data_IF_475874171009
#
_entry.id   IF_475874171009
#
_cell.length_a   1.000
_cell.length_b   1.000
_cell.length_c   1.000
_cell.angle_alpha   90.00
_cell.angle_beta   90.00
_cell.angle_gamma   90.00
#
_symmetry.space_group_name_H-M   'P 1'
#
loop_
_entity.id
_entity.type
_entity.pdbx_description
1 polymer ?
#
# COMPACT_ATOMS: atom_id res chain seq x y z
N UNK A 1 -5.79 22.68 -0.17
CA UNK A 1 -6.63 21.93 -1.23
C UNK A 1 -6.54 20.40 -1.30
N UNK A 2 -7.70 19.87 -1.48
CA UNK A 2 -7.54 18.63 -1.89
C UNK A 2 -8.08 18.39 -3.25
N UNK A 3 -6.81 17.26 -3.55
CA UNK A 3 -6.54 16.99 -4.89
C UNK A 3 -6.88 15.67 -4.78
N UNK A 4 -7.91 14.95 -5.45
CA UNK A 4 -7.68 13.68 -5.85
C UNK A 4 -7.73 13.11 -7.27
N UNK A 5 -6.33 12.57 -7.05
CA UNK A 5 -5.62 12.20 -8.58
C UNK A 5 -6.63 11.06 -8.90
N UNK A 6 -6.66 10.11 -8.34
CA UNK A 6 -7.63 8.76 -9.36
C UNK A 6 -8.75 8.69 -8.49
N UNK A 7 -9.99 8.65 -9.30
CA UNK A 7 -11.22 8.09 -8.92
C UNK A 7 -11.19 7.37 -9.14
N UNK A 8 -12.17 6.37 -8.61
CA UNK A 8 -12.54 5.01 -8.82
C UNK A 8 -14.32 4.98 -8.63
N UNK A 9 -15.75 5.01 -9.85
CA UNK A 9 -16.85 5.76 -9.69
C UNK A 9 -17.24 4.06 -9.46
N UNK A 10 -16.84 3.55 -9.65
CA UNK A 10 -17.23 1.80 -9.13
C UNK A 10 -17.45 2.00 -8.01
N UNK A 11 -16.35 1.75 -7.28
CA UNK A 11 -16.40 1.88 -6.38
C UNK A 11 -16.35 2.88 -5.14
N UNK A 12 -16.74 4.20 -5.44
CA UNK A 12 -16.94 5.30 -4.82
C UNK A 12 -16.29 5.72 -4.20
N UNK A 13 -14.23 5.58 -4.48
CA UNK A 13 -13.48 5.95 -3.97
C UNK A 13 -12.31 6.73 -4.63
N UNK A 14 -11.08 7.27 -3.46
CA UNK A 14 -10.47 7.82 -4.57
C UNK A 14 -8.76 6.86 -3.81
N UNK A 15 -8.23 6.31 -5.15
CA UNK A 15 -7.13 5.73 -4.60
C UNK A 15 -5.65 6.56 -4.08
N UNK A 16 -5.59 7.51 -4.63
CA UNK A 16 -4.86 8.86 -3.92
C UNK A 16 -5.06 10.10 -3.87
N UNK A 17 -5.03 10.77 -2.96
CA UNK A 17 -5.45 11.94 -2.67
C UNK A 17 -4.29 12.65 -2.21
N UNK A 18 -4.22 14.44 -2.49
CA UNK A 18 -3.15 14.88 -2.45
C UNK A 18 -3.60 15.72 -1.27
N UNK A 19 -3.28 16.49 0.51
CA UNK A 19 -4.06 17.18 0.65
C UNK A 19 -3.05 17.87 1.31
N UNK A 20 -2.59 19.07 1.43
CA UNK A 20 -1.19 19.70 1.64
C UNK A 20 -0.16 19.16 1.55
N UNK A 21 0.85 18.96 2.62
CA UNK A 21 1.82 18.44 2.07
C UNK A 21 2.15 16.70 2.63
N UNK A 22 0.85 16.19 2.59
CA UNK A 22 0.49 14.58 2.96
C UNK A 22 0.06 14.14 1.29
N UNK A 23 0.22 13.01 1.38
CA UNK A 23 -0.72 12.12 0.46
C UNK A 23 -1.00 10.81 1.05
N UNK A 24 -2.08 10.79 0.96
CA UNK A 24 -3.07 9.46 1.35
C UNK A 24 -3.09 8.29 -0.13
N UNK A 25 -2.68 7.24 0.39
CA UNK A 25 -3.04 6.18 -0.58
C UNK A 25 -4.14 5.34 -0.29
N UNK A 26 -4.83 5.05 -0.65
CA UNK A 26 -6.07 3.78 -0.35
C UNK A 26 -5.21 2.09 -0.57
N UNK A 27 -6.11 1.50 -0.37
CA UNK A 27 -5.58 0.10 -0.04
C UNK A 27 -4.95 -0.01 -1.64
N UNK A 28 -3.91 -0.91 -1.38
CA UNK A 28 -3.45 -1.22 -2.46
C UNK A 28 -2.84 -2.71 -2.43
N UNK A 29 -3.23 -3.80 -3.38
CA UNK A 29 -3.20 -5.00 -3.65
C UNK A 29 -2.68 -5.55 -5.13
N UNK A 30 -2.35 -6.80 -5.23
CA UNK A 30 -1.64 -6.95 -6.77
C UNK A 30 -1.68 -8.51 -6.28
N UNK A 31 -1.42 -9.15 -7.88
CA UNK A 31 -1.18 -10.77 -7.91
C UNK A 31 -2.47 -11.17 -6.90
N UNK A 32 -3.80 -10.78 -6.74
CA UNK A 32 -4.73 -11.73 -6.38
C UNK A 32 -4.62 -13.20 -6.80
N UNK A 33 -4.94 -14.18 -5.81
CA UNK A 33 -4.90 -15.21 -6.16
C UNK A 33 -3.67 -16.51 -6.20
N UNK A 34 -2.59 -15.23 -6.34
CA UNK A 34 -0.86 -15.68 -6.01
C UNK A 34 -0.79 -15.82 -4.47
N UNK A 35 0.41 -17.02 -4.61
CA UNK A 35 1.11 -16.84 -2.76
C UNK A 35 1.09 -15.69 -2.15
N UNK A 36 1.10 -15.54 -1.13
CA UNK A 36 1.08 -14.17 -0.35
C UNK A 36 2.29 -13.77 -0.35
N UNK A 37 3.53 -14.10 -0.63
CA UNK A 37 4.74 -13.35 -1.02
C UNK A 37 4.59 -12.52 -2.32
N UNK A 38 3.97 -13.06 -3.07
CA UNK A 38 3.83 -12.30 -4.75
C UNK A 38 1.93 -11.24 -4.35
N UNK A 39 2.01 -11.56 -3.69
CA UNK A 39 1.00 -11.02 -3.11
C UNK A 39 1.15 -9.32 -2.41
N UNK A 40 2.25 -9.77 -1.70
CA UNK A 40 3.24 -8.36 -0.92
C UNK A 40 3.46 -7.55 -2.16
N UNK A 41 4.31 -8.56 -2.95
CA UNK A 41 5.39 -8.26 -4.08
C UNK A 41 4.43 -6.90 -4.04
N UNK A 42 3.16 -7.43 -4.74
CA UNK A 42 2.37 -6.85 -5.65
C UNK A 42 1.47 -5.50 -5.07
N UNK A 43 1.58 -5.89 -4.17
CA UNK A 43 0.84 -4.40 -2.93
C UNK A 43 2.05 -3.37 -3.29
N UNK A 44 2.74 -3.78 -3.17
CA UNK A 44 4.54 -2.14 -3.22
C UNK A 44 4.30 -1.73 -4.61
N UNK A 45 4.38 -2.48 -5.78
CA UNK A 45 4.36 -2.16 -7.02
C UNK A 45 2.63 -1.48 -7.10
N UNK A 46 1.77 -1.45 -6.50
CA UNK A 46 0.49 -1.04 -6.85
C UNK A 46 0.85 0.46 -6.28
N UNK A 47 1.39 0.16 -5.08
CA UNK A 47 1.84 1.90 -4.18
C UNK A 47 2.55 2.44 -5.19
N UNK A 48 3.67 1.92 -5.10
CA UNK A 48 4.82 2.94 -6.14
C UNK A 48 3.94 3.55 -7.09
N UNK A 49 3.23 2.64 -8.25
CA UNK A 49 2.81 3.36 -9.34
C UNK A 49 1.59 4.27 -9.15
N UNK A 50 1.10 4.23 -7.87
CA UNK A 50 0.05 5.15 -7.23
C UNK A 50 1.01 6.34 -7.08
N UNK A 51 2.00 6.18 -5.99
CA UNK A 51 2.67 7.77 -5.89
C UNK A 51 3.16 8.36 -6.97
N UNK A 52 3.93 7.57 -8.01
CA UNK A 52 3.78 8.08 -9.14
C UNK A 52 2.94 9.33 -9.88
N UNK A 53 1.91 9.54 -9.53
CA UNK A 53 0.51 10.01 -10.05
C UNK A 53 0.63 11.76 -9.38
N UNK A 54 1.48 11.56 -7.63
CA UNK A 54 2.07 12.61 -7.30
C UNK A 54 3.63 12.50 -7.37
N UNK A 55 4.13 12.61 -8.34
CA UNK A 55 5.66 12.59 -8.20
C UNK A 55 6.57 12.30 -7.51
N UNK A 56 5.93 10.90 -6.60
CA UNK A 56 6.54 10.54 -5.42
C UNK A 56 7.21 9.25 -6.03
N UNK A 57 7.88 8.67 -5.13
CA UNK A 57 7.99 7.37 -5.27
C UNK A 57 7.83 6.56 -3.21
N UNK A 58 8.38 5.36 -3.08
CA UNK A 58 8.19 4.87 -1.93
C UNK A 58 8.76 5.34 -0.90
N UNK A 59 10.12 6.00 -1.16
CA UNK A 59 11.16 6.84 0.04
C UNK A 59 10.06 7.99 0.45
N UNK A 60 9.13 8.34 -0.09
CA UNK A 60 8.27 9.49 0.88
C UNK A 60 7.39 8.78 1.44
N UNK A 61 7.08 7.48 1.82
CA UNK A 61 5.74 6.49 2.79
C UNK A 61 6.50 6.67 4.22
N UNK A 62 5.49 7.83 4.88
CA UNK A 62 6.50 7.79 6.03
C UNK A 62 5.04 6.57 7.41
N UNK A 63 4.50 6.46 6.61
CA UNK A 63 3.12 5.59 7.71
C UNK A 63 2.61 4.50 6.57
N UNK A 64 2.77 3.35 6.94
CA UNK A 64 1.46 2.18 5.88
C UNK A 64 1.44 1.00 7.34
N UNK A 65 -0.18 0.68 7.03
CA UNK A 65 -0.72 -0.66 7.67
C UNK A 65 -0.57 -1.68 6.61
N UNK A 66 0.12 -2.86 7.18
CA UNK A 66 -0.20 -3.89 6.59
C UNK A 66 -1.17 -4.84 6.97
N UNK A 67 -2.05 -5.08 6.21
CA UNK A 67 -3.49 -6.30 6.61
C UNK A 67 -2.62 -7.75 5.99
N UNK A 68 -3.09 -8.43 6.96
CA UNK A 68 -2.91 -9.82 6.33
C UNK A 68 -4.40 -10.89 6.31
N UNK A 69 -4.16 -12.04 5.60
CA UNK A 69 -5.48 -12.86 6.18
C UNK A 69 -4.87 -13.61 7.25
N UNK A 70 -4.00 -13.90 7.14
CA UNK A 70 -3.40 -15.11 8.08
C UNK A 70 -1.93 -14.59 9.02
N UNK A 71 -1.81 -14.09 10.31
CA UNK A 71 -0.56 -13.53 10.68
C UNK A 71 0.57 -14.09 10.64
N UNK A 72 0.50 -15.44 10.60
CA UNK A 72 1.74 -16.26 9.89
C UNK A 72 2.60 -15.68 8.87
N UNK A 73 1.56 -15.15 7.77
CA UNK A 73 2.01 -14.28 6.28
C UNK A 73 3.02 -13.44 7.00
N UNK A 74 3.13 -12.89 8.41
CA UNK A 74 3.93 -11.45 8.94
C UNK A 74 5.25 -11.95 8.27
N UNK A 75 5.75 -13.34 8.54
CA UNK A 75 6.94 -13.61 7.93
C UNK A 75 7.66 -13.42 6.88
N UNK A 76 6.91 -13.16 6.28
CA UNK A 76 7.43 -12.96 4.71
C UNK A 76 7.53 -10.82 4.53
N UNK A 77 7.07 -10.48 5.19
CA UNK A 77 6.97 -9.13 5.04
C UNK A 77 8.35 -8.33 5.40
N UNK A 78 9.12 -8.35 6.17
CA UNK A 78 10.01 -7.70 6.31
C UNK A 78 11.58 -7.89 5.28
N UNK A 79 11.52 -9.08 4.66
CA UNK A 79 12.88 -9.70 3.54
C UNK A 79 11.96 -8.50 2.31
N UNK A 80 10.79 -8.25 1.79
CA UNK A 80 9.86 -7.60 0.86
C UNK A 80 10.33 -6.46 0.97
N UNK A 81 9.78 -5.84 2.41
CA UNK A 81 9.69 -4.20 2.19
C UNK A 81 11.69 -3.94 2.28
N UNK A 82 12.26 -4.34 2.78
CA UNK A 82 13.88 -4.20 2.38
C UNK A 82 14.30 -4.08 1.06
N UNK A 83 13.44 -5.01 0.01
CA UNK A 83 13.58 -5.31 -1.58
C UNK A 83 13.24 -3.98 -1.85
N UNK A 84 12.11 -3.45 -1.46
CA UNK A 84 11.60 -2.17 -2.32
C UNK A 84 11.41 -0.71 -1.68
N UNK A 85 12.09 -0.95 0.10
CA UNK A 85 12.49 0.60 0.37
C UNK A 85 13.75 0.83 0.44
N UNK A 86 14.86 0.06 0.31
CA UNK A 86 16.48 0.13 0.51
C UNK A 86 16.47 1.27 1.56
N UNK A 87 16.26 0.54 2.77
CA UNK A 87 16.79 0.97 3.79
C UNK A 87 15.90 2.28 4.48
N UNK A 88 14.89 3.08 3.83
CA UNK A 88 14.22 4.10 4.03
C UNK A 88 12.99 3.42 4.51
N UNK A 89 12.51 3.01 5.58
CA UNK A 89 11.20 2.21 6.10
C UNK A 89 10.43 3.15 6.83
N UNK A 90 9.19 3.37 6.42
CA UNK A 90 8.36 4.43 7.02
C UNK A 90 8.05 3.05 8.66
N UNK A 91 7.25 3.90 9.07
CA UNK A 91 6.49 3.15 10.71
C UNK A 91 5.56 2.61 10.21
N UNK A 92 5.33 1.51 10.02
CA UNK A 92 4.46 0.62 10.34
C UNK A 92 3.64 -0.06 11.68
N UNK A 93 2.46 -1.09 10.60
CA UNK A 93 1.76 -1.25 12.06
C UNK A 93 1.18 -3.00 10.85
N UNK A 94 1.03 -4.45 11.45
CA UNK A 94 0.32 -5.26 10.84
C UNK A 94 -0.62 -5.85 11.41
N UNK A 95 -1.51 -6.38 10.89
CA UNK A 95 -2.90 -6.75 11.87
C UNK A 95 -3.58 -7.70 11.17
N UNK A 96 -4.65 -8.69 11.15
CA UNK A 96 -5.15 -9.33 10.40
C UNK A 96 -6.48 -8.49 10.50
N UNK A 97 -7.53 -9.15 9.24
CA UNK A 97 -8.96 -8.72 8.68
C UNK A 97 -8.95 -9.75 7.76
N UNK A 98 -10.22 -9.67 7.61
CA UNK A 98 -11.25 -9.94 6.70
C UNK A 98 -11.34 -9.27 5.10
N UNK A 99 -10.74 -9.85 3.81
CA UNK A 99 -10.92 -9.34 2.92
C UNK A 99 -12.54 -9.11 2.14
N UNK A 100 -12.50 -8.38 0.77
CA UNK A 100 -13.97 -8.96 0.08
C UNK A 100 -13.93 -9.76 -0.94
N UNK A 101 -12.55 -10.67 -0.28
CA UNK A 101 -12.77 -11.52 -1.90
C UNK A 101 -11.67 -12.52 -1.01
N UNK A 102 -11.69 -13.90 -1.45
CA UNK A 102 -11.48 -14.90 -0.90
C UNK A 102 -9.51 -15.06 -1.06
N UNK A 103 -9.25 -14.77 -2.51
CA UNK A 103 -8.61 -14.76 -2.99
C UNK A 103 -7.25 -13.61 -2.51
N UNK A 104 -7.96 -12.82 -1.58
CA UNK A 104 -7.25 -11.31 -1.05
C UNK A 104 -6.42 -12.01 -0.03
N UNK A 105 -4.90 -11.60 0.05
CA UNK A 105 -3.78 -12.57 1.28
C UNK A 105 -3.31 -11.84 2.16
N UNK A 106 -3.47 -10.23 1.04
CA UNK A 106 -2.39 -9.11 1.73
C UNK A 106 -2.70 -7.69 1.42
N UNK A 107 -3.25 -6.80 1.95
CA UNK A 107 -3.23 -5.34 1.65
C UNK A 107 -2.36 -4.20 2.74
N UNK A 108 -2.04 -3.09 1.67
CA UNK A 108 -1.85 -2.14 2.69
C UNK A 108 -2.26 -0.67 2.48
N UNK A 109 -1.96 0.36 2.91
CA UNK A 109 -2.47 1.80 2.68
C UNK A 109 -1.37 2.71 3.64
N UNK A 110 -1.00 3.69 2.74
CA UNK A 110 -0.04 4.91 3.28
C UNK A 110 -0.26 5.92 3.32
N UNK A 111 0.42 6.77 4.45
CA UNK A 111 0.59 8.10 4.29
C UNK A 111 2.12 8.35 3.74
N UNK A 112 1.99 9.28 2.91
CA UNK A 112 3.65 10.00 2.39
C UNK A 112 3.52 11.32 2.30
N UNK A 113 4.64 11.83 2.78
CA UNK A 113 5.07 13.53 2.80
C UNK A 113 5.99 13.94 1.27
N UNK A 114 5.21 15.18 0.75
CA UNK A 114 5.52 15.49 -0.44
C UNK A 114 6.86 16.18 -0.29
N UNK A 115 6.93 16.68 1.03
CA UNK A 115 8.11 17.76 1.54
C UNK A 115 8.26 18.88 1.22
#
# INVERSE_FOLDING_TARGET
>A
MINRLEVDEFWADSTIIEAGDYVFVGYCMGNEGQPVEDQIDGAFVTLENRLKLAGLGLDSVVKMDCMFKDINDLNYLADIIKKHFDGKYPTRKAFTTDFIREGILFQIDAIAYKG
#
